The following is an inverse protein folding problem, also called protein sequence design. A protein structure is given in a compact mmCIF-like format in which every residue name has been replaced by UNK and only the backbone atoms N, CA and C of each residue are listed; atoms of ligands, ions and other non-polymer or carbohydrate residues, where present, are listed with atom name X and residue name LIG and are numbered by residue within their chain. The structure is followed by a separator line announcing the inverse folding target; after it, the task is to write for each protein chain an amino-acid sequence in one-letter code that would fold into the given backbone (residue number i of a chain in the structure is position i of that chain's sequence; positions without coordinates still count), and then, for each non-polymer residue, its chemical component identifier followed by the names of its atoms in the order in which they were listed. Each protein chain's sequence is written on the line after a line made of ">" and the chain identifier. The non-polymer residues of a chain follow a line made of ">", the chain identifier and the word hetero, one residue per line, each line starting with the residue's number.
data_IF_399244541610
#
_entry.id   IF_399244541610
#
_cell.length_a   1.000
_cell.length_b   1.000
_cell.length_c   1.000
_cell.angle_alpha   90.00
_cell.angle_beta   90.00
_cell.angle_gamma   90.00
#
_symmetry.space_group_name_H-M   'P 1'
#
loop_
_entity.id
_entity.type
_entity.pdbx_description
1 polymer ?
#
# COMPACT_ATOMS: atom_id res chain seq x y z
N UNK A 1 -22.27 -7.91 -25.50
CA UNK A 1 -21.44 -8.64 -25.77
C UNK A 1 -20.02 -8.15 -25.51
N UNK A 2 -18.65 -8.54 -25.19
CA UNK A 2 -17.77 -7.54 -24.70
C UNK A 2 -17.16 -7.58 -25.63
N UNK A 3 -15.59 -7.18 -26.00
CA UNK A 3 -14.89 -7.00 -26.83
C UNK A 3 -13.24 -7.56 -26.12
N UNK A 4 -13.56 -7.45 -24.45
CA UNK A 4 -12.29 -7.79 -23.68
C UNK A 4 -13.06 -8.01 -22.53
N UNK A 5 -11.76 -9.05 -21.89
CA UNK A 5 -12.29 -9.19 -20.42
C UNK A 5 -12.43 -8.08 -19.49
N UNK A 6 -11.11 -7.04 -20.02
CA UNK A 6 -11.33 -5.70 -18.67
C UNK A 6 -12.43 -5.40 -19.24
N UNK A 7 -12.93 -4.87 -20.48
CA UNK A 7 -14.32 -4.07 -21.20
C UNK A 7 -15.55 -4.77 -20.23
N UNK A 8 -15.62 -6.06 -19.90
CA UNK A 8 -16.58 -6.30 -18.93
C UNK A 8 -16.56 -6.83 -17.93
N UNK A 9 -15.07 -6.53 -17.47
CA UNK A 9 -15.03 -6.26 -15.82
C UNK A 9 -15.24 -5.03 -15.42
N UNK A 10 -15.03 -3.73 -16.42
CA UNK A 10 -15.18 -2.71 -16.38
C UNK A 10 -17.02 -2.28 -16.12
N UNK A 11 -17.64 -2.95 -17.18
CA UNK A 11 -18.81 -2.85 -17.34
C UNK A 11 -19.92 -3.29 -16.14
N UNK A 12 -19.66 -4.76 -15.84
CA UNK A 12 -20.34 -4.93 -14.70
C UNK A 12 -20.27 -4.21 -13.54
N UNK A 13 -18.86 -3.78 -13.60
CA UNK A 13 -18.66 -2.91 -12.25
C UNK A 13 -18.92 -1.55 -11.85
N UNK A 14 -19.05 -0.77 -13.16
CA UNK A 14 -19.81 0.79 -13.18
C UNK A 14 -21.34 0.15 -12.83
N UNK A 15 -22.15 -0.71 -13.58
CA UNK A 15 -23.49 -1.09 -13.17
C UNK A 15 -23.75 -1.30 -11.93
N UNK A 16 -22.74 -2.02 -11.30
CA UNK A 16 -22.95 -2.16 -9.97
C UNK A 16 -22.76 -0.77 -9.07
N UNK A 17 -21.74 -0.13 -9.22
CA UNK A 17 -21.46 0.99 -8.57
C UNK A 17 -22.59 1.77 -8.84
N UNK A 18 -23.28 1.96 -10.13
CA UNK A 18 -24.96 3.08 -10.22
C UNK A 18 -25.90 2.41 -9.76
N UNK A 19 -26.12 1.30 -9.78
CA UNK A 19 -27.66 0.45 -8.75
C UNK A 19 -27.07 0.95 -7.16
N UNK A 20 -26.03 0.69 -6.72
CA UNK A 20 -25.51 1.42 -4.79
C UNK A 20 -25.71 2.54 -4.65
N UNK A 21 -26.26 2.97 -5.77
CA UNK A 21 -26.47 4.24 -5.65
C UNK A 21 -24.50 5.89 -5.33
N UNK A 22 -23.88 4.93 -6.00
CA UNK A 22 -22.61 5.88 -6.17
C UNK A 22 -22.08 6.10 -5.14
N UNK A 23 -21.82 5.12 -4.33
CA UNK A 23 -21.29 5.25 -3.05
C UNK A 23 -19.63 6.27 -2.99
N UNK A 24 -19.17 6.73 -1.93
CA UNK A 24 -18.20 7.31 -1.73
C UNK A 24 -16.69 6.80 -1.76
N UNK A 25 -16.98 5.42 -1.19
CA UNK A 25 -16.10 4.62 -1.34
C UNK A 25 -16.37 3.27 -2.19
N UNK A 26 -15.79 2.53 -3.11
CA UNK A 26 -16.08 1.89 -4.44
C UNK A 26 -15.07 1.16 -4.44
N UNK A 27 -14.48 -0.40 -4.29
CA UNK A 27 -13.17 -1.03 -4.58
C UNK A 27 -13.40 -1.39 -5.56
N UNK A 28 -12.62 -1.44 -6.82
CA UNK A 28 -12.15 -2.31 -7.80
C UNK A 28 -10.68 -2.71 -7.70
N UNK A 29 -10.92 -4.63 -7.64
CA UNK A 29 -9.56 -5.11 -7.70
C UNK A 29 -9.48 -5.84 -9.15
N UNK A 30 -8.59 -5.49 -10.13
CA UNK A 30 -8.35 -5.93 -11.62
C UNK A 30 -7.38 -7.35 -11.82
N UNK A 31 -8.42 -8.07 -12.84
CA UNK A 31 -7.48 -9.10 -12.90
C UNK A 31 -6.67 -8.91 -14.03
N UNK A 32 -5.06 -9.36 -13.54
CA UNK A 32 -3.90 -9.47 -14.21
C UNK A 32 -2.78 -8.35 -13.43
N UNK A 33 -2.71 -7.84 -12.19
CA UNK A 33 -1.87 -6.87 -11.52
C UNK A 33 -0.91 -7.36 -11.30
N UNK A 34 -0.46 -8.48 -11.60
CA UNK A 34 0.89 -9.59 -10.93
C UNK A 34 1.38 -10.02 -12.17
N UNK A 35 1.24 -10.24 -13.39
CA UNK A 35 2.04 -11.33 -14.06
C UNK A 35 1.56 -11.07 -15.73
N UNK A 36 1.75 -9.65 -16.14
CA UNK A 36 1.83 -9.12 -17.60
C UNK A 36 2.30 -8.20 -18.24
N UNK A 37 3.44 -7.96 -19.23
CA UNK A 37 4.03 -7.07 -19.52
C UNK A 37 3.02 -5.50 -19.67
N UNK A 38 3.75 -4.50 -19.66
CA UNK A 38 3.26 -2.92 -19.65
C UNK A 38 2.07 -2.90 -20.66
N UNK A 39 2.37 -4.00 -21.92
CA UNK A 39 1.69 -3.85 -22.74
C UNK A 39 0.27 -4.52 -23.26
N UNK A 40 -0.08 -4.75 -22.16
CA UNK A 40 -1.68 -6.09 -22.44
C UNK A 40 -2.45 -5.40 -20.96
N UNK A 41 -2.05 -4.28 -20.13
CA UNK A 41 -2.66 -3.74 -19.11
C UNK A 41 -3.58 -2.72 -20.00
N UNK A 42 -4.72 -3.14 -20.54
CA UNK A 42 -5.81 -2.50 -21.24
C UNK A 42 -6.73 -2.59 -20.00
N UNK A 43 -6.40 -2.07 -18.97
CA UNK A 43 -7.77 -1.74 -18.26
C UNK A 43 -8.32 0.18 -19.12
N UNK A 44 -9.28 -0.01 -19.70
CA UNK A 44 -9.27 0.76 -20.13
C UNK A 44 -10.15 1.88 -18.75
N UNK A 45 -8.89 2.75 -18.44
CA UNK A 45 -9.11 4.18 -17.78
C UNK A 45 -10.45 4.64 -18.03
N UNK A 46 -11.02 4.71 -19.16
CA UNK A 46 -12.41 5.34 -19.60
C UNK A 46 -13.54 4.49 -19.13
N UNK A 47 -13.52 2.82 -18.48
CA UNK A 47 -14.40 2.21 -18.25
C UNK A 47 -14.67 2.42 -16.57
N UNK A 48 -14.42 2.84 -15.57
CA UNK A 48 -14.68 3.06 -14.84
C UNK A 48 -15.29 4.72 -14.31
N UNK A 49 -16.34 4.96 -13.75
CA UNK A 49 -16.86 6.56 -13.52
C UNK A 49 -15.83 6.51 -12.58
N UNK A 50 -16.04 8.22 -12.75
CA UNK A 50 -14.79 8.86 -11.98
C UNK A 50 -14.64 9.04 -10.56
N UNK A 51 -15.47 7.81 -9.66
CA UNK A 51 -15.68 7.91 -8.33
C UNK A 51 -15.52 6.26 -7.68
N UNK A 52 -15.06 5.10 -8.58
CA UNK A 52 -14.50 4.01 -8.35
C UNK A 52 -12.92 4.19 -8.14
N UNK A 53 -12.98 4.01 -6.33
CA UNK A 53 -11.32 3.88 -6.27
C UNK A 53 -10.69 2.17 -6.59
N UNK A 54 -9.75 2.23 -7.51
CA UNK A 54 -9.80 1.09 -8.32
C UNK A 54 -8.48 0.59 -6.98
N UNK A 55 -8.31 -0.59 -6.29
CA UNK A 55 -7.67 -1.25 -5.69
C UNK A 55 -6.70 -1.77 -6.70
N UNK A 56 -5.64 -1.60 -6.79
CA UNK A 56 -4.41 -1.91 -7.50
C UNK A 56 -3.52 -2.59 -6.13
N UNK A 57 -3.73 -4.02 -6.44
CA UNK A 57 -2.53 -4.96 -5.73
C UNK A 57 -1.32 -4.49 -6.90
N UNK A 58 -0.41 -3.07 -6.49
CA UNK A 58 0.26 -2.73 -6.98
C UNK A 58 1.59 -3.81 -6.85
N UNK A 59 2.13 -4.64 -7.65
CA UNK A 59 3.13 -5.67 -7.49
C UNK A 59 3.94 -5.24 -8.85
N UNK A 60 4.96 -4.08 -8.66
CA UNK A 60 6.41 -4.17 -9.31
C UNK A 60 7.38 -4.05 -8.43
N UNK A 61 8.73 -4.38 -9.22
CA UNK A 61 10.29 -4.50 -8.10
C UNK A 61 10.49 -4.11 -9.06
N UNK A 62 11.86 -3.07 -9.40
CA UNK A 62 12.35 -2.72 -10.80
C UNK A 62 13.53 -3.52 -11.08
N UNK A 63 13.88 -4.85 -10.65
CA UNK A 63 14.76 -5.60 -10.58
C UNK A 63 14.87 -7.14 -10.93
N UNK A 64 13.84 -7.22 -11.31
CA UNK A 64 13.71 -8.72 -12.55
C UNK A 64 12.12 -8.45 -13.90
N UNK A 65 12.20 -8.95 -14.81
CA UNK A 65 11.26 -8.48 -15.39
C UNK A 65 9.83 -9.36 -15.09
N UNK A 66 8.93 -7.98 -14.05
CA UNK A 66 7.70 -8.51 -13.63
C UNK A 66 7.30 -8.21 -12.57
N UNK A 67 6.05 -8.13 -12.13
CA UNK A 67 5.49 -7.76 -11.21
C UNK A 67 5.15 -9.26 -10.29
N UNK A 68 5.44 -8.95 -8.80
CA UNK A 68 5.31 -10.14 -8.19
C UNK A 68 4.00 -10.26 -7.11
N UNK A 69 3.23 -11.12 -6.59
CA UNK A 69 1.73 -10.84 -5.78
C UNK A 69 2.71 -10.47 -4.21
N UNK A 70 3.66 -10.72 -3.63
CA UNK A 70 4.07 -10.13 -2.70
C UNK A 70 5.49 -9.70 -3.54
N UNK A 71 5.68 -7.82 -2.86
CA UNK A 71 6.34 -7.33 -3.56
C UNK A 71 7.58 -6.96 -2.50
N UNK A 72 8.96 -6.97 -2.94
CA UNK A 72 9.86 -6.61 -1.71
C UNK A 72 9.90 -5.23 -1.66
N UNK A 73 9.83 -4.57 -2.82
CA UNK A 73 10.15 -3.41 -2.51
C UNK A 73 9.18 -2.50 -3.27
N UNK A 74 8.44 -1.31 -3.35
CA UNK A 74 7.67 -0.56 -3.94
C UNK A 74 8.61 1.09 -3.96
N UNK A 75 8.17 1.48 -4.51
CA UNK A 75 9.07 2.55 -5.03
C UNK A 75 8.08 4.20 -5.89
N UNK A 76 8.39 5.09 -5.80
CA UNK A 76 7.79 6.06 -6.49
C UNK A 76 7.75 6.02 -7.93
N UNK A 77 9.06 5.66 -8.79
CA UNK A 77 8.41 5.57 -10.15
C UNK A 77 7.85 4.27 -10.56
N UNK A 78 7.90 3.26 -9.83
CA UNK A 78 6.93 2.64 -9.57
C UNK A 78 5.48 2.72 -9.87
N UNK A 79 4.67 3.52 -8.64
CA UNK A 79 3.72 4.10 -8.54
C UNK A 79 3.39 5.04 -9.72
N UNK A 80 4.24 5.75 -10.45
CA UNK A 80 3.58 6.51 -11.43
C UNK A 80 3.57 6.12 -13.43
N UNK A 81 4.23 4.74 -13.03
CA UNK A 81 4.10 4.21 -14.09
C UNK A 81 2.44 3.34 -13.75
N UNK A 82 1.75 3.12 -12.92
CA UNK A 82 0.98 2.47 -12.77
C UNK A 82 -0.47 3.77 -12.60
N UNK A 83 0.50 4.36 -12.36
CA UNK A 83 -0.82 6.06 -12.55
C UNK A 83 -0.97 6.39 -13.41
N UNK A 84 0.32 6.15 -14.63
CA UNK A 84 0.18 6.31 -16.44
C UNK A 84 -0.57 5.31 -16.88
N UNK A 85 -1.09 4.27 -16.53
CA UNK A 85 -1.69 3.26 -16.97
C UNK A 85 -3.63 3.66 -15.90
N UNK A 86 -3.47 3.69 -15.55
CA UNK A 86 -5.05 3.87 -14.53
C UNK A 86 -5.59 5.31 -14.62
N UNK A 87 -4.44 5.99 -14.81
CA UNK A 87 -4.89 7.55 -14.77
C UNK A 87 -5.34 8.62 -13.74
N UNK A 88 -5.12 7.74 -12.26
CA UNK A 88 -5.47 8.16 -11.13
C UNK A 88 -4.47 7.27 -9.73
N UNK A 89 -4.37 8.00 -9.05
CA UNK A 89 -3.72 7.36 -7.56
C UNK A 89 -4.62 6.03 -7.35
N UNK A 90 -3.53 5.20 -6.95
CA UNK A 90 -4.32 3.89 -6.52
C UNK A 90 -4.40 3.46 -4.93
N UNK A 91 -5.11 2.75 -4.78
CA UNK A 91 -5.18 1.92 -3.49
C UNK A 91 -4.34 1.01 -3.23
N UNK A 92 -3.17 0.91 -2.67
CA UNK A 92 -2.49 -0.49 -2.48
C UNK A 92 -2.85 -1.33 -1.79
N UNK A 93 -3.26 -2.99 -2.33
CA UNK A 93 -3.28 -4.40 -1.39
C UNK A 93 -2.04 -4.84 -1.25
N UNK A 94 -1.45 -4.53 -0.11
CA UNK A 94 0.24 -4.71 0.12
C UNK A 94 0.35 -6.39 0.94
N UNK A 95 0.38 -7.17 0.07
CA UNK A 95 0.85 -8.81 0.40
C UNK A 95 2.45 -9.00 1.04
N UNK A 96 2.97 -7.82 1.88
CA UNK A 96 4.26 -8.35 2.17
C UNK A 96 4.48 -9.10 3.12
N UNK A 97 3.28 -9.11 4.01
CA UNK A 97 3.22 -10.13 5.13
C UNK A 97 2.17 -11.52 4.80
N UNK A 98 1.25 -11.59 3.64
CA UNK A 98 0.73 -12.48 3.37
C UNK A 98 1.36 -13.83 3.64
N UNK A 99 0.79 -14.89 4.28
CA UNK A 99 1.12 -15.74 4.74
C UNK A 99 0.23 -17.50 3.86
N UNK A 100 -1.03 -17.28 3.74
CA UNK A 100 -2.03 -18.10 3.08
C UNK A 100 -1.56 -18.93 1.88
N UNK A 101 -0.10 -18.43 1.02
CA UNK A 101 0.19 -19.64 0.05
C UNK A 101 1.18 -20.44 0.49
N UNK A 102 1.56 -20.33 1.82
CA UNK A 102 2.79 -21.32 2.59
C UNK A 102 2.08 -21.36 3.98
N UNK A 103 1.92 -22.73 4.50
CA UNK A 103 1.09 -22.21 5.91
C UNK A 103 2.79 -22.62 6.96
N UNK A 104 3.66 -22.91 6.34
CA UNK A 104 4.52 -23.33 6.69
C UNK A 104 5.74 -21.97 7.26
N UNK A 105 5.10 -20.58 7.08
CA UNK A 105 5.25 -19.26 6.98
C UNK A 105 4.70 -18.53 7.69
N UNK A 106 5.71 -17.86 8.49
CA UNK A 106 5.23 -16.31 9.39
C UNK A 106 5.78 -15.72 9.52
N UNK A 107 5.55 -14.75 9.34
CA UNK A 107 6.16 -12.94 9.04
C UNK A 107 6.22 -12.04 10.13
N UNK A 108 7.01 -12.07 11.05
CA UNK A 108 6.86 -11.00 12.18
C UNK A 108 8.04 -10.25 12.27
N UNK A 109 8.69 -9.60 10.89
CA UNK A 109 9.34 -8.65 10.70
C UNK A 109 8.56 -7.42 10.86
N UNK A 110 9.58 -6.35 10.90
CA UNK A 110 8.75 -4.44 10.80
C UNK A 110 8.68 -4.66 9.30
N UNK A 111 7.76 -3.46 9.24
CA UNK A 111 6.88 -2.68 7.31
C UNK A 111 8.00 -2.21 7.22
N UNK A 112 8.66 -2.61 5.85
CA UNK A 112 9.96 -2.39 5.20
C UNK A 112 9.60 -2.92 3.42
N UNK A 113 10.45 -1.69 2.99
CA UNK A 113 10.59 -1.66 1.54
C UNK A 113 9.99 -1.22 0.31
N UNK A 114 8.80 -0.05 1.53
CA UNK A 114 8.13 1.03 0.82
C UNK A 114 8.97 2.25 1.10
N UNK A 115 9.39 2.81 -0.13
CA UNK A 115 9.96 3.90 0.06
C UNK A 115 9.52 4.82 0.67
N UNK A 116 10.13 6.13 1.33
CA UNK A 116 9.32 7.50 2.07
C UNK A 116 8.78 8.13 0.81
N UNK A 117 7.55 9.04 1.44
CA UNK A 117 6.39 9.86 0.35
C UNK A 117 6.01 9.29 -0.98
N UNK A 118 5.63 8.10 -0.46
CA UNK A 118 4.71 7.21 -1.42
C UNK A 118 3.20 7.71 -1.14
N UNK A 119 2.43 8.21 0.23
CA UNK A 119 1.35 8.50 0.19
C UNK A 119 0.97 9.47 -0.16
N UNK A 120 1.40 10.55 -0.91
CA UNK A 120 0.84 11.68 -1.61
C UNK A 120 0.60 11.00 -2.81
N UNK A 121 0.72 9.89 -3.50
CA UNK A 121 0.78 9.13 -4.71
C UNK A 121 -0.19 8.26 -4.44
N UNK A 122 -1.00 7.88 -3.14
CA UNK A 122 -1.89 6.77 -3.23
C UNK A 122 -3.17 7.30 -2.69
N UNK A 123 -4.41 6.79 -3.16
CA UNK A 123 -5.58 6.58 -2.60
C UNK A 123 -5.63 6.33 -1.19
N UNK A 124 -4.71 5.30 -0.84
CA UNK A 124 -4.54 4.68 0.38
C UNK A 124 -3.59 3.27 0.48
N UNK A 125 -3.57 2.93 1.52
CA UNK A 125 -2.58 1.31 1.51
C UNK A 125 -3.18 0.36 2.34
N UNK A 126 -4.25 -0.82 1.86
CA UNK A 126 -4.35 -1.92 2.97
C UNK A 126 -3.36 -2.95 2.62
N UNK A 127 -2.96 -3.35 4.21
CA UNK A 127 -2.23 -4.68 4.93
C UNK A 127 -3.19 -6.21 4.31
N UNK A 128 -2.44 -6.93 3.44
CA UNK A 128 -2.94 -8.11 3.82
C UNK A 128 -2.18 -9.25 4.24
N UNK A 129 -2.12 -9.22 6.28
CA UNK A 129 -1.42 -9.51 6.69
C UNK A 129 -1.24 -11.53 7.24
N UNK A 130 -0.45 -11.86 7.82
CA UNK A 130 -0.84 -13.02 8.11
C UNK A 130 -1.97 -13.63 8.32
N UNK A 131 -2.40 -15.02 8.14
CA UNK A 131 -3.58 -15.52 8.70
C UNK A 131 -4.10 -15.66 10.00
N UNK A 132 -3.14 -16.16 10.96
CA UNK A 132 -2.77 -15.91 12.23
C UNK A 132 -2.84 -14.67 12.68
N UNK A 133 -4.24 -14.42 13.23
CA UNK A 133 -4.56 -12.73 13.98
C UNK A 133 -3.30 -12.38 15.01
N UNK A 134 -3.34 -12.88 15.67
CA UNK A 134 -1.90 -12.93 16.97
C UNK A 134 -0.68 -12.55 16.40
N UNK A 135 -0.02 -12.87 14.97
CA UNK A 135 1.22 -12.82 14.24
C UNK A 135 1.01 -11.60 13.69
N UNK A 136 0.10 -10.87 13.83
CA UNK A 136 -0.08 -9.62 12.81
C UNK A 136 -0.08 -8.28 13.84
N UNK A 137 0.61 -8.49 15.20
CA UNK A 137 0.86 -7.48 16.30
C UNK A 137 2.24 -6.43 15.43
N UNK A 138 2.96 -6.74 15.34
CA UNK A 138 4.58 -6.30 14.65
C UNK A 138 3.99 -5.87 13.78
N UNK A 139 3.41 -6.82 12.40
CA UNK A 139 2.79 -6.40 11.42
C UNK A 139 2.06 -4.60 10.97
N UNK A 140 1.23 -4.72 11.94
CA UNK A 140 0.32 -3.41 12.28
C UNK A 140 0.74 -2.61 12.59
N UNK A 141 1.53 -2.74 13.98
CA UNK A 141 2.14 -1.65 14.73
C UNK A 141 3.24 -1.11 13.96
N UNK A 142 4.13 -1.19 13.21
CA UNK A 142 5.24 -1.14 12.12
C UNK A 142 5.27 -0.69 10.77
N UNK A 143 3.59 -0.83 10.30
CA UNK A 143 3.08 0.32 9.56
C UNK A 143 2.24 1.03 10.10
N UNK A 144 2.00 1.43 11.43
CA UNK A 144 1.45 2.38 11.93
C UNK A 144 2.88 3.35 11.88
N UNK A 145 3.56 2.91 12.62
CA UNK A 145 5.02 3.89 12.83
C UNK A 145 5.24 4.47 11.41
N UNK A 146 5.13 3.42 10.41
CA UNK A 146 5.58 4.12 8.82
C UNK A 146 4.69 4.92 8.20
N UNK A 147 3.04 4.86 8.76
CA UNK A 147 2.54 5.67 8.08
C UNK A 147 2.33 7.27 8.98
N UNK A 148 2.64 7.19 10.20
CA UNK A 148 2.58 8.54 11.11
C UNK A 148 4.38 9.08 10.60
N UNK A 149 5.04 8.78 9.82
CA UNK A 149 6.23 9.58 9.00
C UNK A 149 5.88 9.61 8.09
N UNK A 150 4.78 9.28 7.49
CA UNK A 150 4.24 9.44 5.97
C UNK A 150 3.58 10.70 6.05
N UNK A 151 2.62 11.32 6.99
CA UNK A 151 1.97 12.10 7.63
C UNK A 151 3.16 13.27 7.72
N UNK A 152 4.06 13.31 8.76
CA UNK A 152 4.77 14.34 9.00
C UNK A 152 5.70 14.68 8.05
N UNK A 153 6.32 14.30 7.13
CA UNK A 153 6.71 14.61 5.63
C UNK A 153 5.64 15.30 5.15
N UNK A 154 4.55 15.06 4.67
CA UNK A 154 3.45 15.52 3.75
C UNK A 154 3.38 17.40 4.34
N UNK A 155 2.98 16.97 5.84
CA UNK A 155 2.72 18.48 7.10
C UNK A 155 4.06 19.67 6.73
N UNK A 156 5.19 19.16 6.62
CA UNK A 156 6.65 19.46 6.20
C UNK A 156 6.44 20.35 4.58
N UNK A 157 5.82 19.12 3.69
CA UNK A 157 5.92 20.02 2.39
C UNK A 157 4.86 21.16 1.69
N UNK A 158 3.83 21.17 2.64
CA UNK A 158 2.90 22.12 2.83
C UNK A 158 3.58 23.60 3.41
N UNK A 159 4.01 23.29 4.61
CA UNK A 159 5.22 24.31 4.88
C UNK A 159 5.90 25.12 4.07
N UNK A 160 6.95 24.02 3.61
CA UNK A 160 7.76 24.64 2.53
C UNK A 160 7.65 25.21 1.08
N UNK A 161 6.27 24.94 1.06
CA UNK A 161 5.52 25.58 -0.45
C UNK A 161 5.24 26.82 -0.16
N UNK A 162 5.58 27.51 1.24
CA UNK A 162 5.35 29.12 1.57
C UNK A 162 6.68 29.95 1.48
N UNK A 163 7.59 29.19 1.28
CA UNK A 163 8.63 29.41 1.51
C UNK A 163 10.34 28.98 0.26
N UNK A 164 9.40 28.62 -0.38
CA UNK A 164 10.73 28.70 -1.79
C UNK A 164 10.51 29.96 -2.45
N UNK A 165 11.64 30.79 -1.70
CA UNK A 165 12.11 31.33 -2.65
C UNK A 165 13.61 31.51 -1.70
N UNK A 166 14.02 31.07 -0.73
CA UNK A 166 15.46 31.33 -0.16
C UNK A 166 15.88 29.77 0.03
N UNK A 167 16.69 28.74 -0.85
CA UNK A 167 18.26 28.31 -0.72
C UNK A 167 18.04 26.93 -1.40
N UNK A 168 18.53 26.97 -2.23
CA UNK A 168 19.38 25.57 -2.80
C UNK A 168 20.69 25.16 -1.85
N UNK A 169 20.44 24.55 -0.49
CA UNK A 169 21.82 24.24 0.00
C UNK A 169 21.39 21.87 0.26
N UNK A 170 22.41 21.80 -0.45
CA UNK A 170 22.61 20.39 -0.42
C UNK A 170 23.05 19.72 1.27
N UNK A 171 22.23 19.16 2.12
CA UNK A 171 22.48 18.83 2.57
C UNK A 171 21.93 17.25 3.31
N UNK A 172 22.40 16.43 2.83
CA UNK A 172 22.00 14.36 2.70
C UNK A 172 22.40 14.12 4.23
N UNK A 173 21.66 14.78 5.64
CA UNK A 173 21.63 13.94 6.84
C UNK A 173 19.92 12.69 7.01
N UNK A 174 20.36 12.14 7.53
CA UNK A 174 18.78 11.37 8.14
C UNK A 174 17.99 12.42 8.36
N UNK A 175 16.62 12.84 8.03
CA UNK A 175 15.60 13.46 8.52
C UNK A 175 15.21 13.27 9.62
N UNK A 176 15.70 13.82 10.72
CA UNK A 176 14.79 13.65 12.41
C UNK A 176 13.39 13.35 11.95
N UNK A 177 12.85 12.23 11.86
CA UNK A 177 11.14 11.89 11.86
C UNK A 177 11.32 10.83 10.54
N UNK A 178 12.56 10.39 9.99
CA UNK A 178 12.54 9.36 9.33
C UNK A 178 12.00 8.22 9.54
N UNK A 179 11.15 6.79 8.90
CA UNK A 179 10.43 5.67 9.80
C UNK A 179 11.79 4.91 9.37
N UNK A 180 12.46 4.26 10.69
CA UNK A 180 13.56 3.21 11.08
C UNK A 180 12.54 1.81 11.32
N UNK A 181 13.21 0.98 9.96
CA UNK A 181 12.70 -0.30 10.16
C UNK A 181 13.00 -1.35 11.54
N UNK A 182 13.98 -0.77 12.21
CA UNK A 182 14.57 -1.70 12.90
C UNK A 182 14.18 -0.62 14.77
N UNK A 183 14.24 0.64 14.78
CA UNK A 183 13.68 1.20 15.64
C UNK A 183 12.18 0.76 15.72
N UNK A 184 11.39 0.67 14.97
CA UNK A 184 10.14 0.37 14.52
C UNK A 184 9.80 -1.38 15.16
N UNK A 185 10.87 -2.06 15.06
CA UNK A 185 10.45 -3.27 15.45
C UNK A 185 10.77 -3.38 16.98
N UNK A 186 11.90 -2.99 17.22
CA UNK A 186 12.22 -2.97 18.85
C UNK A 186 11.03 -1.86 19.33
N UNK A 187 10.18 -1.07 19.13
CA UNK A 187 9.32 -0.55 19.80
C UNK A 187 8.37 -1.64 20.16
N UNK A 188 7.73 -2.17 18.21
CA UNK A 188 6.31 -2.96 18.22
C UNK A 188 6.77 -3.88 19.30
N UNK A 189 8.67 -4.75 19.49
CA UNK A 189 8.62 -5.94 20.50
C UNK A 189 8.19 -5.37 22.03
N UNK A 190 9.01 -4.47 22.55
CA UNK A 190 9.09 -4.19 23.69
C UNK A 190 6.83 -4.05 24.11
N UNK A 191 6.25 -3.36 23.17
CA UNK A 191 4.80 -3.65 22.97
C UNK A 191 4.32 -4.59 23.56
N UNK A 192 4.50 -5.63 22.26
CA UNK A 192 3.71 -6.72 22.39
C UNK A 192 4.19 -7.29 23.30
N UNK A 193 5.23 -7.16 24.11
CA UNK A 193 5.47 -8.09 25.56
C UNK A 193 4.86 -7.46 26.38
N UNK A 194 4.85 -6.27 26.28
CA UNK A 194 3.55 -5.88 27.21
C UNK A 194 2.19 -6.05 27.58
N UNK A 195 1.93 -6.64 26.36
CA UNK A 195 0.16 -6.83 25.84
C UNK A 195 0.25 -8.87 26.31
N UNK A 196 1.26 -9.37 25.78
CA UNK A 196 1.66 -10.42 26.25
C UNK A 196 1.62 -11.05 27.84
N UNK A 197 2.08 -10.17 28.75
CA UNK A 197 2.07 -10.07 29.77
C UNK A 197 0.96 -9.61 30.49
N UNK A 198 0.07 -8.45 29.70
CA UNK A 198 -1.42 -8.95 30.26
C UNK A 198 -2.32 -9.57 30.22
N UNK A 199 -2.41 -10.10 28.90
CA UNK A 199 -2.85 -11.28 28.67
C UNK A 199 -2.48 -12.74 29.37
N UNK A 200 -1.85 -12.69 29.49
CA UNK A 200 -1.25 -13.73 31.22
C UNK A 200 -1.58 -13.68 32.36
N UNK A 201 -2.10 -12.28 32.93
CA UNK A 201 -2.51 -12.18 33.84
C UNK A 201 -3.76 -12.00 33.93
N UNK A 202 -4.86 -11.84 32.93
CA UNK A 202 -6.41 -11.96 32.62
C UNK A 202 -6.77 -13.55 32.37
N UNK A 203 -6.69 -14.66 31.92
CA UNK A 203 -6.86 -15.46 31.39
C UNK A 203 -8.80 -15.55 31.62
N UNK A 204 -8.89 -15.06 30.69
CA UNK A 204 -10.43 -15.42 30.27
C UNK A 204 -10.93 -14.35 28.92
N UNK A 205 -10.59 -13.29 28.68
CA UNK A 205 -10.84 -12.78 27.36
C UNK A 205 -10.40 -13.43 26.15
#
# INVERSE_FOLDING_TARGET
>A
VFPSLAQAHASVANEVYQELGQPSVFLFCPTGTACSPPRSVCVPAVCLGWTALSVCSMCLCSDAPGPKVVSQELSAALLQEVEGVLQRHPVIWDNLYANDYDCRRVFLGPYMGRAPGLMPRLHGLLLNPNCELQANFIPIHTLGTWFQSELGSCANLYHAGMEMVAALGDSQGPQEGSYSPQEALELALCDWVAEINQQALEPGR
#
